data_IF_081487375771
#
_entry.id   IF_081487375771
#
_cell.length_a   1.000
_cell.length_b   1.000
_cell.length_c   1.000
_cell.angle_alpha   90.00
_cell.angle_beta   90.00
_cell.angle_gamma   90.00
#
_symmetry.space_group_name_H-M   'P 1'
#
loop_
_entity.id
_entity.type
_entity.pdbx_description
1 polymer ?
#
# COMPACT_ATOMS: atom_id res chain seq x y z
N UNK A 1 31.30 -33.87 -54.77
CA UNK A 1 30.89 -32.51 -54.08
C UNK A 1 29.47 -32.50 -54.75
N UNK A 2 28.63 -32.23 -53.55
CA UNK A 2 29.09 -31.84 -52.13
C UNK A 2 27.98 -31.73 -51.15
N UNK A 3 27.91 -31.50 -50.18
CA UNK A 3 27.95 -31.39 -48.90
C UNK A 3 26.42 -31.16 -48.23
N UNK A 4 25.40 -32.08 -47.83
CA UNK A 4 24.22 -31.42 -47.27
C UNK A 4 24.25 -31.31 -45.74
N UNK A 5 24.31 -30.03 -45.35
CA UNK A 5 24.69 -29.72 -43.94
C UNK A 5 23.40 -29.99 -43.29
N UNK A 6 23.55 -30.65 -42.27
CA UNK A 6 22.41 -30.74 -40.80
C UNK A 6 22.15 -29.31 -40.66
N UNK A 7 20.43 -29.11 -40.44
CA UNK A 7 19.94 -27.86 -39.83
C UNK A 7 19.73 -28.54 -38.56
N UNK A 8 20.22 -28.13 -37.33
CA UNK A 8 20.16 -28.47 -35.94
C UNK A 8 18.83 -27.22 -35.40
N UNK A 9 17.76 -28.07 -35.46
CA UNK A 9 16.74 -27.11 -34.75
C UNK A 9 16.54 -26.68 -33.07
N UNK A 10 16.97 -25.23 -33.17
CA UNK A 10 17.28 -24.89 -31.90
C UNK A 10 16.20 -24.17 -31.33
N UNK A 11 15.73 -24.86 -29.79
CA UNK A 11 14.92 -23.64 -28.67
C UNK A 11 13.62 -22.95 -28.45
N UNK A 12 13.08 -23.25 -27.52
CA UNK A 12 12.28 -22.58 -26.77
C UNK A 12 12.53 -23.39 -25.28
N UNK A 13 13.19 -22.35 -24.52
CA UNK A 13 13.69 -22.41 -23.26
C UNK A 13 12.97 -21.15 -22.21
N UNK A 14 11.66 -21.48 -22.61
CA UNK A 14 11.01 -20.58 -21.70
C UNK A 14 11.17 -19.84 -20.67
N UNK A 15 12.43 -18.69 -20.22
CA UNK A 15 12.30 -18.30 -18.99
C UNK A 15 11.51 -17.14 -18.59
N UNK A 16 10.49 -17.44 -18.06
CA UNK A 16 9.50 -16.42 -17.72
C UNK A 16 10.18 -15.89 -16.23
N UNK A 17 10.75 -15.17 -16.34
CA UNK A 17 11.34 -14.21 -15.18
C UNK A 17 10.44 -13.21 -15.08
N UNK A 18 9.12 -13.83 -13.95
CA UNK A 18 8.36 -13.17 -12.89
C UNK A 18 9.00 -12.04 -12.06
N UNK A 19 9.47 -11.29 -12.88
CA UNK A 19 9.76 -9.99 -12.10
C UNK A 19 8.87 -9.06 -11.02
N UNK A 20 9.02 -10.07 -10.22
CA UNK A 20 7.94 -9.27 -9.01
C UNK A 20 8.26 -7.54 -8.93
N UNK A 21 7.68 -6.68 -9.10
CA UNK A 21 7.40 -5.59 -9.22
C UNK A 21 7.92 -5.30 -7.50
N UNK A 22 9.17 -4.26 -7.17
CA UNK A 22 9.28 -3.51 -6.23
C UNK A 22 8.48 -2.80 -6.17
N UNK A 23 7.44 -3.08 -4.60
CA UNK A 23 6.32 -2.69 -3.99
C UNK A 23 6.92 -0.99 -3.90
N UNK A 24 6.74 0.32 -4.24
CA UNK A 24 7.13 1.39 -3.69
C UNK A 24 6.68 1.56 -2.92
N UNK A 25 7.24 2.25 -1.88
CA UNK A 25 6.49 2.52 0.07
C UNK A 25 6.14 4.44 -0.12
N UNK A 26 5.44 4.91 0.66
CA UNK A 26 4.93 6.18 1.29
C UNK A 26 5.24 6.36 2.37
N UNK A 27 6.35 7.23 2.99
CA UNK A 27 6.73 7.43 4.11
C UNK A 27 6.55 8.55 4.42
N UNK A 28 5.88 9.47 5.36
CA UNK A 28 5.24 10.80 6.32
C UNK A 28 5.89 10.87 7.57
N UNK A 29 6.61 11.29 7.58
CA UNK A 29 7.23 12.15 9.29
C UNK A 29 6.95 13.72 9.45
N UNK A 30 5.97 13.78 10.53
CA UNK A 30 5.44 15.30 10.17
C UNK A 30 4.29 15.39 11.28
N UNK A 31 4.27 16.82 12.04
CA UNK A 31 3.18 17.07 12.69
C UNK A 31 2.40 18.51 12.51
N UNK A 32 1.29 18.46 12.43
CA UNK A 32 0.19 19.79 12.12
C UNK A 32 0.00 19.90 10.78
N UNK A 33 0.36 19.12 9.59
CA UNK A 33 0.74 19.14 8.13
C UNK A 33 -0.54 18.93 7.28
N UNK A 34 -0.71 19.56 6.15
CA UNK A 34 -1.41 18.95 5.02
C UNK A 34 -0.72 18.32 4.14
N UNK A 35 -0.78 17.53 3.53
CA UNK A 35 -0.38 16.92 2.53
C UNK A 35 -0.83 15.38 2.00
N UNK A 36 -0.49 15.42 0.61
CA UNK A 36 -1.18 13.90 -0.40
C UNK A 36 0.39 13.31 -0.44
N UNK A 37 -0.29 11.69 -0.54
CA UNK A 37 1.00 10.94 -0.74
C UNK A 37 -0.10 10.00 -1.30
N UNK A 38 1.28 9.15 -2.41
CA UNK A 38 0.69 7.95 -3.06
C UNK A 38 1.94 6.88 -3.04
N UNK A 39 1.11 5.73 -2.72
CA UNK A 39 1.81 4.62 -2.27
C UNK A 39 1.59 3.77 -3.14
N UNK A 40 1.73 3.88 -4.68
CA UNK A 40 1.92 3.12 -5.99
C UNK A 40 2.07 1.68 -6.04
N UNK A 41 0.62 1.44 -5.07
CA UNK A 41 0.30 0.31 -4.81
C UNK A 41 0.94 -0.90 -3.60
N UNK A 42 1.81 -0.20 -3.15
CA UNK A 42 2.41 -0.47 -1.83
C UNK A 42 1.81 0.01 -0.09
N UNK A 43 2.92 0.25 0.23
CA UNK A 43 3.06 0.86 1.90
C UNK A 43 3.25 1.96 2.20
N UNK A 44 1.99 2.49 3.04
CA UNK A 44 2.41 3.75 3.63
C UNK A 44 2.45 3.85 4.83
N UNK A 45 3.41 4.36 5.64
CA UNK A 45 3.92 4.35 6.20
C UNK A 45 3.91 5.81 7.80
N UNK A 46 2.96 6.34 8.22
CA UNK A 46 2.81 7.81 8.92
C UNK A 46 3.14 7.46 10.53
N UNK A 47 4.46 8.63 10.76
CA UNK A 47 4.43 8.76 12.05
C UNK A 47 4.56 10.09 12.50
N UNK A 48 3.90 10.78 13.28
CA UNK A 48 3.62 12.07 13.82
C UNK A 48 1.91 12.15 14.18
N UNK A 49 1.93 13.60 14.56
CA UNK A 49 0.55 14.34 15.02
C UNK A 49 -0.17 15.34 14.15
N UNK A 50 -1.26 15.06 14.76
CA UNK A 50 -1.96 16.00 14.28
C UNK A 50 -2.04 16.50 12.85
N UNK A 51 -1.90 15.50 11.67
CA UNK A 51 -1.74 15.68 10.88
C UNK A 51 -2.59 15.63 9.89
N UNK A 52 -3.10 16.35 8.04
CA UNK A 52 -4.69 15.70 7.61
C UNK A 52 -3.83 15.19 6.31
N UNK A 53 -3.93 13.81 6.48
CA UNK A 53 -3.33 13.44 5.32
C UNK A 53 -4.56 12.46 3.78
N UNK A 54 -4.08 12.65 2.95
CA UNK A 54 -4.83 11.87 1.79
C UNK A 54 -3.97 11.34 0.99
N UNK A 55 -4.39 9.57 1.15
CA UNK A 55 -3.38 8.69 0.73
C UNK A 55 -3.98 8.24 -0.35
N UNK A 56 -3.34 8.10 -1.99
CA UNK A 56 -3.93 7.51 -3.09
C UNK A 56 -3.21 6.10 -3.52
N UNK A 57 -3.71 5.13 -4.65
CA UNK A 57 -2.23 4.25 -5.19
C UNK A 57 -2.80 3.02 -5.15
N UNK A 58 -3.73 2.76 -4.34
CA UNK A 58 -4.33 1.06 -3.86
C UNK A 58 -3.84 0.55 -2.92
N UNK A 59 -3.11 1.10 -1.46
CA UNK A 59 -2.37 0.94 -0.89
C UNK A 59 -2.72 -0.49 0.05
N UNK A 60 -1.68 -1.28 0.07
CA UNK A 60 -1.80 -2.69 0.37
C UNK A 60 -1.76 -2.56 1.80
N UNK A 61 -1.03 -1.77 2.36
CA UNK A 61 -0.71 -1.21 4.19
C UNK A 61 -0.66 -0.38 4.56
N UNK A 62 -1.76 0.79 5.55
CA UNK A 62 -1.23 1.33 6.16
C UNK A 62 -1.03 1.18 7.84
N UNK A 63 0.46 1.21 8.16
CA UNK A 63 1.08 1.89 9.44
C UNK A 63 1.06 3.03 9.89
N UNK A 64 0.12 3.13 11.09
CA UNK A 64 -0.28 4.51 11.48
C UNK A 64 0.41 5.03 12.97
N UNK A 65 1.47 5.80 13.19
CA UNK A 65 2.26 5.76 14.72
C UNK A 65 2.18 7.04 15.13
N UNK A 66 1.76 7.76 16.28
CA UNK A 66 1.18 8.92 16.63
C UNK A 66 -0.35 9.13 17.00
N UNK A 67 -0.92 10.57 17.02
CA UNK A 67 -1.99 10.93 17.91
C UNK A 67 -2.33 11.96 17.11
N UNK A 68 -3.99 12.05 17.29
CA UNK A 68 -4.99 13.27 16.35
C UNK A 68 -4.67 13.81 15.28
N UNK A 69 -4.03 12.26 14.17
CA UNK A 69 -4.43 12.17 12.68
C UNK A 69 -5.50 12.29 12.26
N UNK A 70 -6.28 12.88 10.69
CA UNK A 70 -6.81 12.57 10.19
C UNK A 70 -6.49 11.80 8.72
N UNK A 71 -6.66 11.04 8.45
CA UNK A 71 -5.96 10.41 7.06
C UNK A 71 -7.35 9.58 6.49
N UNK A 72 -7.30 9.90 4.93
CA UNK A 72 -8.42 9.26 3.91
C UNK A 72 -7.58 8.19 2.97
N UNK A 73 -7.47 6.76 3.14
CA UNK A 73 -6.91 6.81 1.95
C UNK A 73 -7.54 5.57 1.60
N UNK A 74 -7.22 5.01 0.04
CA UNK A 74 -7.33 4.05 -0.84
C UNK A 74 -6.51 3.14 -0.90
N UNK A 75 -7.43 1.79 -0.68
CA UNK A 75 -6.85 0.38 -0.02
C UNK A 75 -6.93 -0.80 -1.45
N UNK A 76 -6.07 -1.57 -1.30
CA UNK A 76 -6.08 -2.37 -2.57
C UNK A 76 -6.91 -3.42 -1.58
N UNK A 77 -7.43 -4.51 -2.63
CA UNK A 77 -8.42 -5.95 -2.46
C UNK A 77 -7.59 -6.65 -1.21
N UNK A 78 -6.74 -6.66 -1.06
CA UNK A 78 -6.15 -7.13 0.23
C UNK A 78 -5.27 -6.77 0.79
N UNK A 79 -5.78 -5.61 2.03
CA UNK A 79 -5.16 -4.75 2.54
C UNK A 79 -5.08 -4.88 4.03
N UNK A 80 -4.04 -3.93 5.08
CA UNK A 80 -4.25 -3.77 6.11
C UNK A 80 -4.38 -2.79 6.89
N UNK A 81 -4.38 -2.38 8.04
CA UNK A 81 -4.54 -1.34 8.37
C UNK A 81 -4.28 -1.37 10.17
N UNK A 82 -2.51 -0.64 10.36
CA UNK A 82 -2.35 -1.00 11.59
C UNK A 82 -2.34 0.69 12.51
N UNK A 83 -2.92 0.63 13.29
CA UNK A 83 -2.98 1.77 14.04
C UNK A 83 -1.89 1.95 15.81
N UNK A 84 -1.24 2.94 16.19
CA UNK A 84 -0.50 2.75 17.38
C UNK A 84 -0.21 3.72 17.99
N UNK A 85 -1.28 4.62 19.00
CA UNK A 85 -1.09 5.82 19.64
C UNK A 85 -3.30 5.92 19.76
N UNK A 86 -3.14 7.14 19.94
CA UNK A 86 -4.47 7.84 20.35
C UNK A 86 -5.30 9.07 19.38
N UNK A 87 -6.93 8.60 19.21
CA UNK A 87 -7.70 9.64 18.81
C UNK A 87 -7.24 9.88 17.26
N UNK A 88 -6.99 8.94 16.21
CA UNK A 88 -6.27 8.95 15.12
C UNK A 88 -8.48 8.83 14.33
N UNK A 89 -8.33 9.57 12.97
CA UNK A 89 -9.51 9.23 12.67
C UNK A 89 -9.20 9.10 10.97
N UNK A 90 -9.63 7.59 11.12
CA UNK A 90 -9.00 6.71 9.61
C UNK A 90 -10.31 6.71 8.68
N UNK A 91 -10.44 7.22 7.47
CA UNK A 91 -11.45 6.82 6.74
C UNK A 91 -10.77 6.27 5.63
N UNK A 92 -11.42 4.68 5.13
CA UNK A 92 -10.61 4.46 4.06
C UNK A 92 -11.50 4.14 2.77
N UNK A 93 -11.30 3.59 1.89
CA UNK A 93 -11.87 3.25 0.24
C UNK A 93 -11.30 2.05 -0.35
N UNK A 94 -11.94 1.18 -0.68
CA UNK A 94 -11.53 0.19 -1.42
C UNK A 94 -12.34 -0.70 -2.53
N UNK A 95 -12.57 -1.44 -2.95
CA UNK A 95 -13.41 -1.64 -3.79
C UNK A 95 -14.35 -3.00 -2.85
N UNK A 96 -15.58 -2.70 -3.40
CA UNK A 96 -16.62 -3.15 -2.81
C UNK A 96 -16.59 -4.46 -1.36
N UNK A 97 -15.99 -5.69 -1.96
CA UNK A 97 -16.05 -6.78 -1.43
C UNK A 97 -14.83 -7.22 -0.64
N UNK A 98 -13.89 -5.68 0.06
CA UNK A 98 -13.09 -5.97 0.27
C UNK A 98 -13.36 -5.33 2.12
N UNK A 99 -12.44 -6.35 2.84
CA UNK A 99 -12.47 -6.31 4.50
C UNK A 99 -11.09 -6.36 4.78
N UNK A 100 -10.17 -5.24 5.08
CA UNK A 100 -9.30 -5.02 5.53
C UNK A 100 -8.50 -5.74 6.90
N UNK A 101 -7.85 -6.30 6.73
CA UNK A 101 -7.91 -6.56 8.22
C UNK A 101 -7.10 -5.28 9.41
N UNK A 102 -8.17 -5.14 10.53
CA UNK A 102 -7.51 -3.90 10.85
C UNK A 102 -7.09 -4.16 12.47
N UNK A 103 -6.02 -3.52 12.62
CA UNK A 103 -5.47 -3.34 14.33
C UNK A 103 -5.32 -1.96 14.97
N UNK A 104 -5.66 -1.75 16.30
CA UNK A 104 -5.88 -0.38 16.66
C UNK A 104 -5.60 -0.65 18.09
N UNK A 105 -4.18 -0.26 18.50
CA UNK A 105 -3.64 -0.28 19.99
C UNK A 105 -3.68 1.43 20.17
N UNK A 106 -3.93 1.78 21.59
CA UNK A 106 -4.32 2.40 21.82
C UNK A 106 -6.16 3.32 22.31
N UNK A 107 -6.33 4.16 22.54
CA UNK A 107 -7.33 4.85 22.95
C UNK A 107 -7.73 5.84 22.19
N UNK A 108 -9.15 5.39 21.82
CA UNK A 108 -9.54 6.59 21.08
C UNK A 108 -10.17 6.99 19.04
N UNK A 109 -9.05 6.13 19.05
CA UNK A 109 -8.98 5.62 17.36
C UNK A 109 -10.43 5.45 16.72
N UNK A 110 -10.68 6.54 15.48
CA UNK A 110 -11.93 5.95 14.78
C UNK A 110 -11.66 5.72 13.27
N UNK A 111 -12.11 4.36 12.82
CA UNK A 111 -11.84 3.62 11.55
C UNK A 111 -13.18 3.78 11.07
N UNK A 112 -13.15 4.15 9.96
CA UNK A 112 -14.61 3.87 9.09
C UNK A 112 -14.48 3.76 7.84
N UNK A 113 -14.99 2.64 6.98
CA UNK A 113 -15.25 2.79 5.53
C UNK A 113 -15.78 3.76 5.02
N UNK A 114 -15.02 4.84 4.12
CA UNK A 114 -15.58 6.18 3.41
C UNK A 114 -16.68 5.38 2.94
N UNK A 115 -18.02 5.97 3.08
CA UNK A 115 -19.23 6.05 1.95
C UNK A 115 -19.15 6.44 0.40
#
# INVERSE_FOLDING_TARGET
MTKRHILTITAILSLSAFAGAAQANADFNGAGQQAELDCEGGAVDINGANNILVVHGSCTRLNLQGAGNRVTIDLAKQASIAITGANNDIRWKAPATTKPKITSVGVGNKIYRAK
#
